data_IF_040865956114
#
_entry.id   IF_040865956114
#
_cell.length_a   1.000
_cell.length_b   1.000
_cell.length_c   1.000
_cell.angle_alpha   90.00
_cell.angle_beta   90.00
_cell.angle_gamma   90.00
#
_symmetry.space_group_name_H-M   'P 1'
#
loop_
_entity.id
_entity.type
_entity.pdbx_description
1 polymer ?
#
# COMPACT_ATOMS: atom_id res chain seq x y z
N UNK A 1 -9.35 -20.65 4.83
CA UNK A 1 -8.13 -21.54 4.27
C UNK A 1 -7.91 -21.06 3.13
N UNK A 2 -7.37 -20.00 3.28
CA UNK A 2 -6.90 -19.17 1.84
C UNK A 2 -5.65 -20.48 1.27
N UNK A 3 -5.90 -20.96 -0.06
CA UNK A 3 -5.20 -22.00 -1.10
C UNK A 3 -3.79 -21.42 -1.01
N UNK A 4 -2.53 -22.06 -0.89
CA UNK A 4 -1.03 -22.06 -0.96
C UNK A 4 -1.07 -21.16 -2.58
N UNK A 5 -2.06 -21.79 -3.74
CA UNK A 5 -2.09 -21.40 -5.17
C UNK A 5 -2.31 -19.55 -5.16
N UNK A 6 -3.63 -19.35 -4.33
CA UNK A 6 -4.06 -17.90 -4.13
C UNK A 6 -3.34 -17.23 -3.54
N UNK A 7 -2.34 -17.46 -2.90
CA UNK A 7 -1.12 -16.61 -2.23
C UNK A 7 -0.26 -16.66 -3.30
N UNK A 8 0.43 -17.49 -3.79
CA UNK A 8 1.03 -17.27 -5.04
C UNK A 8 0.90 -16.76 -5.98
N UNK A 9 -0.07 -16.40 -6.44
CA UNK A 9 -0.99 -15.60 -7.32
C UNK A 9 -1.02 -14.23 -7.11
N UNK A 10 -1.73 -14.09 -6.04
CA UNK A 10 -1.39 -12.58 -5.19
C UNK A 10 -0.33 -11.79 -5.04
N UNK A 11 0.94 -13.08 -4.83
CA UNK A 11 2.25 -12.09 -4.61
C UNK A 11 2.81 -12.14 -6.30
N UNK A 12 2.46 -12.57 -7.44
CA UNK A 12 2.64 -12.21 -8.67
C UNK A 12 2.40 -11.22 -9.20
N UNK A 13 1.09 -11.16 -8.49
CA UNK A 13 0.06 -9.60 -9.20
C UNK A 13 0.41 -8.53 -8.57
N UNK A 14 0.73 -8.46 -7.57
CA UNK A 14 1.35 -7.30 -6.61
C UNK A 14 2.72 -7.41 -7.30
N UNK A 15 3.46 -7.97 -7.46
CA UNK A 15 5.25 -7.52 -8.30
C UNK A 15 4.50 -7.10 -9.32
N UNK A 16 4.00 -7.32 -10.31
CA UNK A 16 3.57 -6.87 -11.05
C UNK A 16 2.93 -5.44 -11.35
N UNK A 17 1.60 -5.24 -10.55
CA UNK A 17 1.45 -4.06 -10.20
C UNK A 17 2.48 -3.22 -9.52
N UNK A 18 3.06 -3.02 -8.80
CA UNK A 18 4.05 -2.63 -8.57
C UNK A 18 5.06 -2.01 -9.35
N UNK A 19 5.80 -3.08 -10.32
CA UNK A 19 6.31 -2.62 -11.41
C UNK A 19 5.88 -1.97 -12.86
N UNK A 20 4.33 -1.76 -12.85
CA UNK A 20 3.62 -1.19 -13.70
C UNK A 20 3.74 -0.04 -13.35
N UNK A 21 3.41 0.63 -12.00
CA UNK A 21 3.12 1.76 -11.49
C UNK A 21 4.50 2.59 -11.21
N UNK A 22 5.60 1.78 -10.90
CA UNK A 22 6.64 2.12 -11.00
C UNK A 22 6.99 2.54 -12.12
N UNK A 23 6.96 1.86 -13.38
CA UNK A 23 7.27 2.29 -14.61
C UNK A 23 6.70 3.73 -15.26
N UNK A 24 5.36 3.49 -14.73
CA UNK A 24 4.41 4.95 -15.18
C UNK A 24 5.24 6.14 -14.25
N UNK A 25 5.05 5.97 -13.27
CA UNK A 25 5.42 7.49 -12.24
C UNK A 25 6.85 7.90 -12.21
N UNK A 26 8.01 6.81 -12.53
CA UNK A 26 9.44 7.18 -12.67
C UNK A 26 10.18 7.16 -13.94
N UNK A 27 9.89 6.29 -14.74
CA UNK A 27 10.22 5.58 -16.14
C UNK A 27 11.53 5.37 -16.23
N UNK A 28 11.87 6.74 -16.49
CA UNK A 28 13.46 6.60 -17.01
C UNK A 28 14.39 7.40 -15.58
N UNK A 29 13.78 7.80 -14.79
CA UNK A 29 14.61 8.39 -13.55
C UNK A 29 14.05 9.43 -12.86
N UNK A 30 14.08 9.74 -11.81
CA UNK A 30 13.38 10.64 -10.76
C UNK A 30 14.13 12.17 -11.05
N UNK A 31 14.18 13.39 -11.77
CA UNK A 31 15.03 14.07 -11.95
C UNK A 31 15.33 15.30 -10.92
N UNK A 32 13.80 15.22 -10.16
CA UNK A 32 13.87 16.38 -8.90
C UNK A 32 14.89 15.36 -7.49
N UNK A 33 14.31 14.19 -7.52
CA UNK A 33 15.14 13.46 -6.41
C UNK A 33 16.85 13.76 -6.78
N UNK A 34 17.33 13.86 -7.87
CA UNK A 34 18.83 13.68 -8.24
C UNK A 34 19.41 15.29 -7.47
N UNK A 35 18.38 16.32 -7.02
CA UNK A 35 19.10 17.75 -6.57
C UNK A 35 19.52 17.27 -5.13
N UNK A 36 19.39 16.38 -4.51
CA UNK A 36 19.57 15.72 -3.02
C UNK A 36 21.21 15.03 -3.20
N UNK A 37 22.03 15.37 -2.54
CA UNK A 37 23.07 14.75 -2.08
C UNK A 37 22.93 13.07 -1.94
N UNK A 38 23.88 12.71 -3.21
CA UNK A 38 23.53 11.03 -3.25
C UNK A 38 23.67 10.56 -2.34
N UNK A 39 24.63 10.60 -1.05
CA UNK A 39 24.47 10.34 0.06
C UNK A 39 24.34 10.32 1.03
N UNK A 40 22.91 11.24 0.95
CA UNK A 40 21.89 11.88 2.19
C UNK A 40 21.02 10.78 2.32
N UNK A 41 21.29 10.52 3.85
CA UNK A 41 20.11 9.73 4.84
C UNK A 41 18.80 10.62 5.08
N UNK A 42 18.02 9.91 4.93
CA UNK A 42 16.70 10.19 5.92
C UNK A 42 15.71 9.51 6.48
N UNK A 43 14.86 9.87 7.20
CA UNK A 43 13.58 9.78 7.37
C UNK A 43 12.65 9.99 7.09
N UNK A 44 11.58 9.17 6.75
CA UNK A 44 10.09 9.71 6.88
C UNK A 44 9.02 9.27 7.51
N UNK A 45 8.11 9.98 8.32
CA UNK A 45 6.90 9.24 8.72
C UNK A 45 5.79 9.64 8.43
N UNK A 46 5.06 7.89 7.86
CA UNK A 46 3.56 8.07 7.15
C UNK A 46 2.63 8.15 8.19
N UNK A 47 1.88 9.29 7.73
CA UNK A 47 0.47 9.22 8.88
C UNK A 47 -0.98 9.23 7.81
N UNK A 48 -1.91 9.20 8.92
CA UNK A 48 -2.97 9.30 7.96
C UNK A 48 -3.65 10.66 8.22
N UNK A 49 -4.65 11.25 7.85
CA UNK A 49 -5.41 12.58 7.85
C UNK A 49 -6.86 12.19 7.84
N UNK A 50 -7.12 10.78 7.92
CA UNK A 50 -8.67 10.65 8.33
C UNK A 50 -8.77 9.31 8.99
N UNK A 51 -9.65 8.33 9.90
CA UNK A 51 -9.97 7.60 9.86
C UNK A 51 -10.35 6.30 9.01
N UNK A 52 -9.35 5.56 9.30
CA UNK A 52 -9.53 4.61 8.12
C UNK A 52 -8.90 2.92 8.83
N UNK A 53 -9.33 2.16 7.52
CA UNK A 53 -8.75 0.81 7.89
C UNK A 53 -7.71 0.59 7.24
N UNK A 54 -6.89 0.42 7.33
CA UNK A 54 -5.38 0.25 6.82
C UNK A 54 -5.34 -1.64 5.94
N UNK A 55 -4.95 -1.00 4.72
CA UNK A 55 -4.32 -2.05 3.95
C UNK A 55 -3.46 -1.85 2.34
N UNK A 56 -2.87 -2.86 2.35
CA UNK A 56 -1.42 -2.51 1.32
C UNK A 56 -0.39 -2.15 2.12
N UNK A 57 0.12 -2.84 2.83
CA UNK A 57 1.42 -3.02 3.71
C UNK A 57 2.34 -3.90 3.15
N UNK A 58 1.99 -5.13 2.04
CA UNK A 58 2.77 -5.69 1.16
C UNK A 58 3.15 -4.99 -0.15
N UNK A 59 2.09 -3.97 -0.91
CA UNK A 59 2.50 -3.62 -1.53
C UNK A 59 3.35 -2.58 -1.21
N UNK A 60 3.06 -1.57 -0.05
CA UNK A 60 4.27 -0.31 0.17
C UNK A 60 5.82 -1.29 0.69
N UNK A 61 5.95 -1.90 1.15
CA UNK A 61 6.84 -3.34 1.27
C UNK A 61 7.68 -3.59 -0.20
N UNK A 62 6.97 -4.21 -1.22
CA UNK A 62 7.38 -4.12 -2.70
C UNK A 62 8.05 -3.22 -3.51
N UNK A 63 7.36 -1.57 -3.31
CA UNK A 63 7.81 -0.72 -3.49
C UNK A 63 8.80 -0.51 -3.54
N UNK A 64 9.12 -0.15 -1.61
CA UNK A 64 10.41 -0.10 -1.39
C UNK A 64 11.27 -0.73 -2.08
N UNK A 65 11.18 -2.48 -1.53
CA UNK A 65 12.06 -3.29 -2.46
C UNK A 65 12.63 -3.00 -3.92
N UNK A 66 11.88 -2.38 -4.67
CA UNK A 66 11.85 -2.24 -5.99
C UNK A 66 12.54 -1.53 -6.34
N UNK A 67 12.36 -0.03 -5.66
CA UNK A 67 13.38 1.12 -5.42
C UNK A 67 14.32 0.71 -5.03
N UNK A 68 14.31 0.62 -3.91
CA UNK A 68 15.55 0.58 -3.45
C UNK A 68 15.65 -0.75 -2.24
N UNK A 69 16.29 -2.00 -2.46
CA UNK A 69 16.44 -2.66 -1.31
C UNK A 69 17.14 -2.37 0.16
N UNK A 70 17.27 -1.43 0.28
CA UNK A 70 18.44 -0.87 1.55
C UNK A 70 17.35 0.25 2.12
N UNK A 71 15.95 0.31 1.38
CA UNK A 71 14.84 1.13 2.28
C UNK A 71 14.06 0.18 3.42
N UNK A 72 14.24 0.72 4.55
CA UNK A 72 13.82 -0.15 6.00
C UNK A 72 12.81 0.55 6.34
N UNK A 73 11.46 -0.86 6.57
CA UNK A 73 10.15 0.32 6.74
C UNK A 73 9.69 0.04 8.25
N UNK A 74 9.57 0.75 9.06
CA UNK A 74 8.75 0.49 10.64
C UNK A 74 7.37 0.45 10.49
N UNK A 75 6.87 -0.75 10.72
CA UNK A 75 5.56 -0.43 10.69
C UNK A 75 4.95 -0.16 12.00
N UNK A 76 4.01 1.04 12.17
CA UNK A 76 2.72 0.97 13.71
C UNK A 76 1.65 0.39 13.29
N UNK A 77 1.23 0.18 12.09
CA UNK A 77 -0.45 -0.65 12.08
C UNK A 77 0.10 -2.30 10.88
N UNK A 78 -0.92 -2.59 11.34
CA UNK A 78 -1.19 -3.89 10.25
C UNK A 78 -1.98 -4.04 9.40
N UNK A 79 -1.93 -4.77 8.19
CA UNK A 79 -3.34 -4.75 7.54
C UNK A 79 -4.73 -4.91 8.15
N UNK A 80 -5.91 -4.49 8.15
CA UNK A 80 -7.25 -4.78 8.45
C UNK A 80 -7.12 -3.88 10.35
N UNK A 81 -6.31 -3.15 10.24
CA UNK A 81 -6.41 -2.55 12.10
C UNK A 81 -7.42 -1.42 11.26
N UNK A 82 -7.64 -0.37 12.54
CA UNK A 82 -8.01 1.15 12.26
C UNK A 82 -7.11 1.83 12.88
N UNK A 83 -6.93 3.02 12.70
CA UNK A 83 -5.73 3.86 12.38
C UNK A 83 -6.65 5.32 12.48
N UNK A 84 -6.29 5.72 13.36
CA UNK A 84 -7.43 7.16 13.67
C UNK A 84 -6.51 8.78 13.04
N UNK A 85 -7.42 9.46 12.75
CA UNK A 85 -6.74 10.82 11.99
C UNK A 85 -5.29 10.98 12.49
N UNK A 86 -4.74 11.64 11.83
CA UNK A 86 -3.37 12.00 12.32
C UNK A 86 -2.09 10.53 13.27
N UNK A 87 -2.33 9.54 13.12
CA UNK A 87 -2.06 8.72 13.56
C UNK A 87 -0.77 8.16 12.60
N UNK A 88 0.77 7.90 13.33
CA UNK A 88 1.30 7.70 12.05
C UNK A 88 1.12 6.06 11.98
N UNK A 89 1.56 5.81 10.96
CA UNK A 89 1.15 3.98 10.48
C UNK A 89 2.52 3.56 10.01
N UNK A 90 3.44 4.31 9.92
CA UNK A 90 5.12 3.78 9.46
C UNK A 90 6.44 4.88 9.19
N UNK A 91 7.41 4.36 9.31
CA UNK A 91 8.52 5.44 9.58
C UNK A 91 9.67 4.62 8.09
N UNK A 92 9.69 4.93 7.25
CA UNK A 92 10.83 4.75 6.40
C UNK A 92 11.99 5.22 6.58
N UNK A 93 12.82 4.57 6.34
CA UNK A 93 14.29 4.71 6.36
C UNK A 93 15.00 4.37 5.22
N UNK A 94 16.35 5.23 4.80
CA UNK A 94 17.33 5.00 3.68
C UNK A 94 17.65 6.23 2.46
N UNK A 95 17.68 5.76 1.60
CA UNK A 95 18.61 6.93 1.11
C UNK A 95 18.04 8.19 0.95
N UNK A 96 17.77 9.39 0.85
CA UNK A 96 16.79 10.51 0.62
C UNK A 96 16.43 10.70 -0.75
N UNK A 97 16.76 10.12 -1.63
CA UNK A 97 16.33 10.13 -3.21
C UNK A 97 15.43 9.18 -3.52
N UNK A 98 15.61 8.17 -3.02
CA UNK A 98 15.09 6.42 -3.04
C UNK A 98 14.02 6.70 -2.44
N UNK A 99 14.35 7.38 -1.04
CA UNK A 99 12.63 7.85 -0.48
C UNK A 99 12.02 8.51 -0.80
N UNK A 100 12.22 9.75 -1.61
CA UNK A 100 11.60 10.44 -2.05
C UNK A 100 10.79 9.97 -3.65
N UNK A 101 11.75 9.19 -4.45
CA UNK A 101 10.94 8.02 -5.49
C UNK A 101 9.65 7.21 -5.15
N UNK A 102 10.05 6.49 -3.96
CA UNK A 102 9.40 5.65 -3.24
C UNK A 102 8.11 6.31 -2.88
N UNK A 103 7.88 7.75 -2.32
CA UNK A 103 6.58 7.86 -1.33
C UNK A 103 5.21 8.16 -2.46
N UNK A 104 5.43 8.49 -3.80
CA UNK A 104 3.87 8.34 -4.10
C UNK A 104 3.40 7.11 -4.62
N UNK A 105 3.98 6.06 -5.15
CA UNK A 105 3.99 4.54 -5.51
C UNK A 105 3.45 4.38 -4.60
N UNK A 106 3.92 4.20 -3.42
CA UNK A 106 3.89 3.60 -2.19
C UNK A 106 2.62 4.10 -1.27
N UNK A 107 2.45 5.49 -1.52
CA UNK A 107 0.94 6.53 -0.91
C UNK A 107 0.14 6.10 -1.96
N UNK A 108 0.18 5.69 -3.51
CA UNK A 108 -1.14 5.36 -3.95
C UNK A 108 -1.70 4.15 -3.72
N UNK A 109 -0.56 2.90 -3.45
CA UNK A 109 -1.23 1.79 -3.01
C UNK A 109 -2.26 2.08 -2.10
N UNK A 110 -1.09 2.05 -0.88
CA UNK A 110 -1.95 2.37 0.63
C UNK A 110 -3.32 2.93 0.52
N UNK A 111 -3.59 4.18 -0.31
CA UNK A 111 -4.95 5.03 -0.35
C UNK A 111 -6.28 4.37 -0.98
N UNK A 112 -5.08 3.45 -2.16
CA UNK A 112 -6.73 2.84 -2.79
C UNK A 112 -7.14 1.70 -2.27
N UNK A 113 -6.15 0.90 -1.41
CA UNK A 113 -6.71 -0.14 -0.66
C UNK A 113 -7.10 -0.01 0.60
N UNK A 114 -6.55 1.26 1.69
CA UNK A 114 -6.91 0.97 2.75
C UNK A 114 -8.48 2.27 2.37
N UNK A 115 -8.76 3.03 1.36
CA UNK A 115 -9.98 3.33 1.33
C UNK A 115 -11.18 2.22 1.04
N UNK A 116 -10.43 1.38 0.03
CA UNK A 116 -11.84 -0.10 -0.40
C UNK A 116 -11.64 -1.02 1.15
N UNK A 117 -10.86 -0.73 2.03
CA UNK A 117 -10.99 -1.77 3.30
C UNK A 117 -11.58 -0.92 4.17
N UNK A 118 -11.66 0.46 4.18
CA UNK A 118 -12.63 0.83 5.18
C UNK A 118 -14.11 1.39 4.37
N UNK A 119 -14.30 1.24 3.48
CA UNK A 119 -15.93 1.10 2.86
C UNK A 119 -16.41 -0.49 3.39
N UNK A 120 -15.85 -1.05 2.87
CA UNK A 120 -15.97 -2.68 3.41
C UNK A 120 -16.35 -2.95 4.70
N UNK A 121 -15.46 -2.53 5.65
CA UNK A 121 -15.75 -2.28 6.96
C UNK A 121 -17.17 -1.69 7.44
N UNK A 122 -17.20 -0.58 6.64
CA UNK A 122 -18.14 0.16 7.14
C UNK A 122 -19.45 -0.78 6.78
N UNK A 123 -19.57 -1.09 5.61
CA UNK A 123 -20.90 -2.04 5.46
C UNK A 123 -20.74 -3.23 6.01
N UNK A 124 -20.11 -3.43 6.42
CA UNK A 124 -20.05 -4.54 7.06
C UNK A 124 -20.36 -5.03 8.98
N UNK A 125 -20.20 -3.74 9.29
CA UNK A 125 -20.56 -3.22 10.80
C UNK A 125 -21.91 -3.01 10.37
N UNK A 126 -22.60 -2.38 9.47
CA UNK A 126 -24.20 -2.13 9.37
C UNK A 126 -24.64 -3.48 9.69
N UNK A 127 -24.55 -4.33 9.35
CA UNK A 127 -25.39 -5.54 9.45
C UNK A 127 -24.57 -6.91 10.34
N UNK A 128 -23.76 -6.20 11.13
CA UNK A 128 -22.97 -7.03 12.37
C UNK A 128 -23.33 -8.17 13.07
N UNK A 129 -25.06 -7.63 13.79
CA UNK A 129 -25.93 -8.35 14.22
C UNK A 129 -26.61 -9.24 13.56
N UNK A 130 -26.96 -9.31 12.92
CA UNK A 130 -26.79 -10.64 11.49
C UNK A 130 -26.43 -12.17 11.00
N UNK A 131 -26.78 -12.42 10.32
CA UNK A 131 -26.54 -13.36 9.21
C UNK A 131 -25.99 -13.39 7.92
N UNK A 132 -26.00 -11.70 7.59
CA UNK A 132 -25.86 -11.65 6.60
C UNK A 132 -24.17 -11.75 6.58
N UNK A 133 -23.74 -11.78 5.02
CA UNK A 133 -21.99 -11.60 4.50
C UNK A 133 -22.19 -10.95 3.10
N UNK A 134 -21.02 -9.73 3.59
CA UNK A 134 -20.69 -8.56 2.47
C UNK A 134 -19.97 -9.76 1.66
N UNK A 135 -20.19 -9.54 0.10
CA UNK A 135 -19.77 -10.24 -1.24
C UNK A 135 -18.92 -9.38 -1.69
N UNK A 136 -18.06 -9.17 -2.88
CA UNK A 136 -17.16 -8.48 -3.94
C UNK A 136 -18.13 -8.76 -5.03
N UNK A 137 -17.79 -8.38 -6.22
CA UNK A 137 -18.16 -8.47 -7.25
C UNK A 137 -16.92 -7.98 -8.52
N UNK A 138 -17.16 -8.55 -9.33
CA UNK A 138 -16.08 -8.17 -10.73
C UNK A 138 -15.89 -6.82 -11.23
N UNK A 139 -16.49 -5.72 -10.95
CA UNK A 139 -16.52 -4.73 -10.79
C UNK A 139 -15.39 -3.98 -10.54
N UNK A 140 -14.42 -4.49 -10.72
CA UNK A 140 -13.47 -3.72 -10.02
C UNK A 140 -11.79 -2.64 -11.02
N UNK A 141 -11.66 -1.64 -10.43
CA UNK A 141 -10.33 -1.64 -11.26
C UNK A 141 -9.62 -2.27 -11.92
N UNK A 142 -9.29 -1.87 -13.57
CA UNK A 142 -8.55 -2.50 -14.62
C UNK A 142 -7.45 -2.91 -13.65
N UNK A 143 -6.85 -4.18 -13.85
CA UNK A 143 -4.79 -4.59 -13.31
C UNK A 143 -4.89 -4.96 -11.92
N UNK A 144 -6.33 -3.84 -10.87
CA UNK A 144 -5.89 -4.28 -9.27
C UNK A 144 -7.10 -5.17 -9.18
N UNK A 145 -7.69 -5.87 -9.87
CA UNK A 145 -8.83 -6.52 -9.41
C UNK A 145 -8.24 -7.52 -7.71
N UNK A 146 -7.29 -8.13 -7.78
CA UNK A 146 -6.92 -9.02 -6.96
C UNK A 146 -6.68 -8.22 -5.35
N UNK A 147 -5.89 -7.00 -5.50
CA UNK A 147 -5.48 -6.27 -4.55
C UNK A 147 -6.85 -5.78 -3.89
N UNK A 148 -7.90 -4.80 -4.59
CA UNK A 148 -9.16 -4.79 -4.30
C UNK A 148 -9.57 -6.04 -3.54
N UNK A 149 -9.59 -7.29 -4.18
CA UNK A 149 -10.08 -8.30 -3.51
C UNK A 149 -9.82 -8.57 -2.31
N UNK A 150 -8.32 -8.53 -1.99
CA UNK A 150 -7.42 -8.59 -0.65
C UNK A 150 -7.90 -7.66 0.25
N UNK A 151 -8.59 -6.43 -0.14
CA UNK A 151 -8.83 -5.42 0.61
C UNK A 151 -10.26 -5.31 1.75
N UNK A 152 -11.08 -6.41 0.51
CA UNK A 152 -12.46 -6.74 0.52
C UNK A 152 -12.70 -7.76 2.30
#
# INVERSE_FOLDING_TARGET
MIDLLHLQYLKADLQANVSAALLEDVGDGDITARLIPANEQASAGIITREDAIICGVDWVNEVAHQVDASITIDWMVADGQKAEANQLLFQAHGNARSLLTFERCALNFLQCLSGTASIAHYYASLVADTKVKLLDTRKTIPGLRKAQKYAV
#
